data_IF_495565959898
#
_entry.id   IF_495565959898
#
_cell.length_a   1.000
_cell.length_b   1.000
_cell.length_c   1.000
_cell.angle_alpha   90.00
_cell.angle_beta   90.00
_cell.angle_gamma   90.00
#
_symmetry.space_group_name_H-M   'P 1'
#
loop_
_entity.id
_entity.type
_entity.pdbx_description
1 polymer ?
#
# COMPACT_ATOMS: atom_id res chain seq x y z
N UNK A 1 16.77 -52.81 33.17
CA UNK A 1 15.44 -51.82 33.04
C UNK A 1 15.92 -50.96 33.12
N UNK A 2 16.25 -50.06 31.47
CA UNK A 2 16.45 -48.81 31.09
C UNK A 2 14.89 -47.91 30.30
N UNK A 3 14.73 -46.84 31.66
CA UNK A 3 13.87 -45.80 30.83
C UNK A 3 14.06 -45.07 29.86
N UNK A 4 14.23 -45.06 28.73
CA UNK A 4 14.61 -43.85 28.15
C UNK A 4 13.32 -42.68 28.25
N UNK A 5 14.15 -41.71 28.89
CA UNK A 5 13.85 -40.60 28.76
C UNK A 5 13.76 -39.65 26.88
N UNK A 6 12.22 -39.98 26.50
CA UNK A 6 12.48 -38.93 25.05
C UNK A 6 12.25 -37.22 25.53
N UNK A 7 12.54 -36.28 25.45
CA UNK A 7 13.29 -35.45 25.40
C UNK A 7 12.27 -35.21 24.28
N UNK A 8 11.05 -34.24 24.27
CA UNK A 8 10.78 -33.82 23.89
C UNK A 8 11.12 -31.73 23.59
N UNK A 9 11.95 -31.61 22.26
CA UNK A 9 12.12 -30.56 21.63
C UNK A 9 11.20 -30.13 20.98
N UNK A 10 10.87 -28.96 21.96
CA UNK A 10 9.65 -27.99 21.49
C UNK A 10 10.25 -27.04 20.46
N UNK A 11 10.67 -26.95 19.37
CA UNK A 11 11.15 -26.08 18.77
C UNK A 11 10.15 -24.87 18.49
N UNK A 12 10.87 -23.99 19.31
CA UNK A 12 10.22 -22.70 19.55
C UNK A 12 10.35 -22.53 17.52
N UNK A 13 9.20 -22.51 17.04
CA UNK A 13 8.91 -22.34 15.62
C UNK A 13 8.42 -20.52 16.15
N UNK A 14 10.21 -20.02 15.28
CA UNK A 14 10.22 -18.40 15.86
C UNK A 14 9.06 -18.14 14.23
N UNK A 15 8.10 -17.60 15.12
CA UNK A 15 6.80 -17.13 13.86
C UNK A 15 7.53 -15.84 12.76
N UNK A 16 7.67 -16.42 12.10
CA UNK A 16 8.14 -15.16 10.65
C UNK A 16 8.02 -13.91 10.86
N UNK A 17 8.33 -13.05 11.33
CA UNK A 17 8.07 -11.77 11.92
C UNK A 17 7.93 -11.10 10.28
N UNK A 18 5.97 -10.83 10.72
CA UNK A 18 5.37 -10.32 9.53
C UNK A 18 5.64 -9.04 8.89
N UNK A 19 6.15 -10.27 7.55
CA UNK A 19 6.86 -8.52 6.64
C UNK A 19 5.49 -7.81 6.61
N UNK A 20 5.25 -6.67 6.46
CA UNK A 20 4.28 -5.57 5.85
C UNK A 20 2.96 -5.80 6.14
N UNK A 21 2.57 -5.88 7.10
CA UNK A 21 1.24 -5.76 8.32
C UNK A 21 1.31 -4.32 8.61
N UNK A 22 0.75 -3.55 7.86
CA UNK A 22 1.26 -2.15 8.21
C UNK A 22 0.46 -1.44 9.18
N UNK A 23 0.05 -2.09 10.43
CA UNK A 23 0.09 -1.50 11.85
C UNK A 23 1.11 -2.12 12.61
N UNK A 24 1.65 -2.79 12.42
CA UNK A 24 3.05 -2.83 13.50
C UNK A 24 3.83 -2.15 13.53
N UNK A 25 4.53 -2.15 14.25
CA UNK A 25 5.99 -1.35 14.54
C UNK A 25 6.98 -2.28 14.28
N UNK A 26 8.23 -1.76 13.88
CA UNK A 26 9.06 -2.87 13.61
C UNK A 26 10.22 -2.62 15.13
N UNK A 27 10.69 -3.50 15.25
CA UNK A 27 11.52 -3.69 16.48
C UNK A 27 12.96 -3.00 16.45
N UNK A 28 13.12 -1.76 17.87
CA UNK A 28 14.06 -0.71 17.70
C UNK A 28 15.65 -1.48 17.20
N UNK A 29 15.90 -0.58 16.30
CA UNK A 29 17.25 -1.22 15.96
C UNK A 29 17.21 -1.96 14.30
N UNK A 30 15.90 -2.25 13.75
CA UNK A 30 15.39 -2.90 12.47
C UNK A 30 14.86 -2.18 11.23
N UNK A 31 15.00 -2.18 10.22
CA UNK A 31 14.52 -1.97 8.86
C UNK A 31 13.83 -3.10 8.00
N UNK A 32 13.25 -2.34 7.19
CA UNK A 32 12.99 -3.33 6.14
C UNK A 32 12.65 -2.26 4.83
N UNK A 33 13.05 -2.79 3.78
CA UNK A 33 13.19 -1.70 2.38
C UNK A 33 11.74 -2.95 1.17
N UNK A 34 11.14 -2.29 0.98
CA UNK A 34 10.41 -2.78 0.09
C UNK A 34 10.32 -1.71 -1.52
N UNK A 35 11.30 -2.56 -2.15
CA UNK A 35 10.77 -1.81 -3.77
C UNK A 35 9.93 -2.60 -4.57
N UNK A 36 8.68 -1.69 -5.21
CA UNK A 36 7.74 -1.91 -5.42
C UNK A 36 7.61 -1.13 -7.06
N UNK A 37 7.63 -2.27 -8.16
CA UNK A 37 7.54 -1.38 -9.86
C UNK A 37 5.96 -2.07 -10.05
N UNK A 38 4.96 -1.15 -10.13
CA UNK A 38 3.66 -1.25 -10.37
C UNK A 38 3.68 -0.50 -12.15
N UNK A 39 2.26 -1.68 -13.01
CA UNK A 39 2.64 -1.61 -14.06
C UNK A 39 1.03 -1.65 -14.50
N UNK A 40 0.84 0.09 -14.56
CA UNK A 40 -0.68 0.03 -14.50
C UNK A 40 -1.50 0.61 -16.00
N UNK A 41 -2.94 0.44 -16.80
CA UNK A 41 -3.67 0.89 -17.58
C UNK A 41 -4.92 0.99 -17.41
N UNK A 42 -5.30 2.04 -18.14
CA UNK A 42 -6.68 1.76 -18.06
C UNK A 42 -7.42 1.89 -19.81
N UNK A 43 -8.23 1.90 -20.64
CA UNK A 43 -9.13 2.35 -21.11
C UNK A 43 -10.68 2.64 -21.09
N UNK A 44 -10.53 2.61 -19.80
CA UNK A 44 -12.35 2.67 -19.29
C UNK A 44 -12.37 3.58 -18.37
N UNK A 45 -13.24 4.21 -17.82
CA UNK A 45 -13.93 5.04 -17.17
C UNK A 45 -14.98 4.92 -16.26
N UNK A 46 -15.08 4.49 -15.13
CA UNK A 46 -16.15 4.67 -14.08
C UNK A 46 -17.06 6.43 -14.54
N UNK A 47 -18.12 6.39 -15.03
CA UNK A 47 -19.21 7.46 -15.06
C UNK A 47 -19.78 7.33 -14.22
N UNK A 48 -20.08 8.51 -13.02
CA UNK A 48 -21.19 8.05 -11.84
C UNK A 48 -21.75 7.52 -11.35
N UNK A 49 -23.32 7.24 -12.17
CA UNK A 49 -23.97 5.43 -11.70
C UNK A 49 -23.76 5.16 -12.62
N UNK A 50 -23.06 5.72 -14.12
CA UNK A 50 -23.40 5.46 -15.44
C UNK A 50 -22.66 4.14 -15.87
N UNK A 51 -22.99 3.51 -17.13
CA UNK A 51 -22.44 2.63 -17.70
C UNK A 51 -20.60 2.92 -17.75
N UNK A 52 -19.73 1.97 -18.05
CA UNK A 52 -19.02 2.17 -18.54
C UNK A 52 -18.33 2.90 -19.78
N UNK A 53 -17.36 3.96 -20.02
CA UNK A 53 -16.94 4.82 -20.67
C UNK A 53 -15.75 4.38 -21.29
N UNK A 54 -15.77 4.41 -22.65
CA UNK A 54 -13.92 4.23 -23.40
C UNK A 54 -13.70 5.57 -22.92
N UNK A 55 -12.42 5.18 -22.95
CA UNK A 55 -11.85 6.83 -22.67
C UNK A 55 -10.06 6.45 -23.31
N UNK A 56 -9.38 7.67 -23.80
CA UNK A 56 -7.82 7.21 -24.07
C UNK A 56 -7.24 6.64 -23.05
N UNK A 57 -6.17 5.89 -24.14
CA UNK A 57 -5.24 4.93 -23.18
C UNK A 57 -4.65 5.71 -22.25
N UNK A 58 -4.85 5.17 -21.35
CA UNK A 58 -4.08 5.75 -19.57
C UNK A 58 -2.89 5.17 -19.21
N UNK A 59 -1.73 5.21 -19.19
CA UNK A 59 -0.69 3.84 -18.59
C UNK A 59 0.17 5.10 -17.45
N UNK A 60 0.28 4.09 -16.41
CA UNK A 60 0.91 4.75 -15.05
C UNK A 60 1.63 3.67 -14.59
N UNK A 61 3.02 3.84 -14.93
CA UNK A 61 4.43 3.28 -14.17
C UNK A 61 4.81 3.73 -12.88
N UNK A 62 4.83 2.79 -11.86
CA UNK A 62 5.32 3.47 -10.56
C UNK A 62 6.46 2.34 -10.16
N UNK A 63 7.71 3.35 -9.92
CA UNK A 63 8.97 3.08 -8.92
C UNK A 63 8.86 3.45 -7.78
N UNK A 64 8.36 2.62 -6.46
CA UNK A 64 8.27 3.24 -5.12
C UNK A 64 9.47 2.40 -4.28
N UNK A 65 9.75 3.06 -3.48
CA UNK A 65 10.59 2.03 -2.07
C UNK A 65 10.47 2.77 -0.89
N UNK A 66 9.84 1.46 -0.13
CA UNK A 66 8.81 2.18 1.07
C UNK A 66 10.57 1.70 1.93
N UNK A 67 10.94 2.63 2.51
CA UNK A 67 12.10 2.45 3.53
C UNK A 67 11.33 2.51 5.28
N UNK A 68 11.06 1.70 6.47
CA UNK A 68 10.51 1.22 7.25
C UNK A 68 11.73 1.14 8.44
N UNK A 69 12.05 1.91 9.56
CA UNK A 69 13.11 1.84 10.48
C UNK A 69 12.24 1.78 11.85
N UNK A 70 12.75 1.14 12.61
CA UNK A 70 12.07 0.71 14.08
C UNK A 70 13.28 1.62 15.09
N UNK A 71 12.41 2.84 15.50
CA UNK A 71 13.06 4.07 15.97
C UNK A 71 13.50 3.76 17.57
N UNK A 72 12.26 2.66 17.86
CA UNK A 72 12.05 2.19 19.32
C UNK A 72 10.96 0.78 18.85
N UNK A 73 11.24 0.31 19.48
CA UNK A 73 9.97 -1.04 19.91
C UNK A 73 8.56 -0.67 19.67
N UNK A 74 7.81 0.75 19.90
CA UNK A 74 6.48 1.32 19.41
C UNK A 74 6.60 2.64 18.17
N UNK A 75 8.31 2.79 17.87
CA UNK A 75 7.54 3.73 17.29
C UNK A 75 8.75 3.97 15.63
N UNK A 76 8.24 3.88 14.58
CA UNK A 76 8.60 3.49 13.39
C UNK A 76 8.68 4.72 12.61
N UNK A 77 10.19 4.97 12.27
CA UNK A 77 9.88 5.99 10.64
C UNK A 77 9.66 5.65 9.75
N UNK A 78 9.35 6.24 8.84
CA UNK A 78 8.57 6.27 7.29
C UNK A 78 9.11 7.00 6.32
N UNK A 79 9.76 6.42 5.00
CA UNK A 79 10.63 7.26 3.85
C UNK A 79 10.14 6.22 2.85
N UNK A 80 9.56 7.05 1.97
CA UNK A 80 8.99 6.47 0.28
C UNK A 80 8.84 7.12 -0.69
N UNK A 81 9.93 7.31 -1.42
CA UNK A 81 10.33 8.37 -2.54
C UNK A 81 10.12 7.33 -3.76
N UNK A 82 9.32 7.51 -5.02
CA UNK A 82 8.58 7.58 -6.06
C UNK A 82 9.45 8.07 -7.55
N UNK A 83 9.30 6.90 -8.25
CA UNK A 83 9.52 7.65 -10.04
C UNK A 83 7.99 7.13 -10.46
N UNK A 84 7.93 8.03 -11.50
CA UNK A 84 6.25 7.88 -11.95
C UNK A 84 7.02 7.91 -13.50
N UNK A 85 6.01 7.25 -14.48
CA UNK A 85 6.00 6.89 -16.05
C UNK A 85 4.44 7.31 -16.19
N UNK A 86 3.97 8.57 -16.62
CA UNK A 86 2.46 8.82 -17.45
C UNK A 86 2.27 9.10 -18.63
N UNK A 87 1.81 7.81 -19.15
CA UNK A 87 1.16 8.53 -21.02
C UNK A 87 -0.35 8.64 -20.99
N UNK A 88 -0.86 9.25 -21.61
CA UNK A 88 -2.51 9.20 -21.92
C UNK A 88 -2.23 9.79 -23.33
N UNK A 89 -2.92 9.00 -24.11
CA UNK A 89 -2.85 8.40 -25.73
C UNK A 89 -3.95 9.70 -26.14
N UNK A 90 -3.68 9.58 -27.52
CA UNK A 90 -4.05 10.75 -28.54
C UNK A 90 -5.71 10.18 -27.87
N UNK A 91 -6.57 11.37 -28.24
CA UNK A 91 -6.47 13.03 -28.19
C UNK A 91 -5.59 14.11 -27.97
N UNK A 92 -5.39 13.65 -26.60
CA UNK A 92 -4.64 14.03 -25.37
C UNK A 92 -2.66 14.57 -25.56
N UNK A 93 -2.26 13.07 -26.10
CA UNK A 93 -1.01 13.10 -26.17
C UNK A 93 -0.05 13.44 -25.76
N UNK A 94 -0.28 13.00 -24.01
CA UNK A 94 0.63 13.71 -22.88
C UNK A 94 1.19 12.63 -22.38
N UNK A 95 2.53 13.23 -21.83
CA UNK A 95 3.15 12.12 -21.47
C UNK A 95 4.32 12.62 -20.20
N UNK A 96 4.33 12.38 -18.84
CA UNK A 96 5.09 12.73 -17.83
C UNK A 96 6.22 11.59 -17.46
N UNK A 97 7.19 11.89 -16.91
CA UNK A 97 8.05 11.17 -16.22
C UNK A 97 9.19 11.49 -15.38
N UNK A 98 9.14 11.51 -13.91
CA UNK A 98 9.49 11.96 -12.71
C UNK A 98 9.52 11.41 -11.95
N UNK A 99 10.22 12.23 -10.79
CA UNK A 99 9.80 11.84 -9.53
C UNK A 99 8.15 11.97 -9.03
N UNK A 100 7.65 11.50 -8.85
CA UNK A 100 6.34 11.04 -8.28
C UNK A 100 5.85 11.69 -6.91
N UNK A 101 5.01 11.40 -5.92
CA UNK A 101 5.12 11.98 -3.94
C UNK A 101 6.34 11.55 -3.33
N UNK A 102 7.01 11.99 -2.49
CA UNK A 102 7.91 11.33 -1.97
C UNK A 102 7.26 11.49 -0.44
N UNK A 103 7.21 10.20 0.22
CA UNK A 103 6.28 10.25 1.88
C UNK A 103 6.91 10.08 2.69
N UNK A 104 6.98 10.97 3.97
CA UNK A 104 8.02 10.58 5.38
C UNK A 104 7.04 10.68 6.22
N UNK A 105 7.17 10.02 7.54
CA UNK A 105 6.63 10.50 8.73
C UNK A 105 6.72 8.88 9.54
N UNK A 106 6.04 9.06 10.03
CA UNK A 106 6.08 7.66 11.24
C UNK A 106 5.04 7.31 11.44
N UNK A 107 5.05 5.90 12.20
CA UNK A 107 4.08 4.82 12.91
C UNK A 107 4.43 4.73 14.40
N UNK A 108 3.33 4.93 15.15
CA UNK A 108 3.16 4.88 16.64
C UNK A 108 1.97 3.77 17.01
N UNK A 109 2.78 2.44 17.50
CA UNK A 109 1.88 1.43 18.41
C UNK A 109 1.26 2.25 19.48
N UNK A 110 0.03 2.30 19.72
CA UNK A 110 -0.37 3.04 20.47
C UNK A 110 -1.04 1.77 21.47
N UNK A 111 -1.29 0.72 21.25
CA UNK A 111 -1.67 -0.56 21.99
C UNK A 111 -1.10 -2.10 21.15
N UNK A 112 -0.46 -2.89 22.38
CA UNK A 112 -0.27 -3.83 21.55
C UNK A 112 -0.32 -4.95 23.18
N UNK A 113 -1.31 -6.12 22.23
CA UNK A 113 -1.02 -7.62 23.69
C UNK A 113 0.19 -7.83 23.57
N UNK A 114 0.01 -8.83 25.23
CA UNK A 114 0.93 -9.49 25.28
C UNK A 114 2.06 -9.84 24.51
N UNK A 115 1.25 -11.11 23.79
CA UNK A 115 1.86 -11.53 22.46
C UNK A 115 1.76 -11.14 21.36
N UNK A 116 1.89 -9.81 20.87
CA UNK A 116 1.69 -9.04 19.75
C UNK A 116 0.31 -9.28 18.90
N UNK A 117 0.21 -10.32 19.03
CA UNK A 117 -1.06 -10.42 17.98
C UNK A 117 -2.47 -10.01 18.23
N UNK A 118 -2.63 -8.83 18.42
CA UNK A 118 -3.47 -7.40 18.40
C UNK A 118 -2.47 -5.96 18.83
N UNK A 119 -2.69 -5.17 17.55
CA UNK A 119 -2.17 -3.75 17.35
C UNK A 119 -2.87 -3.07 16.90
N UNK A 120 -3.00 -2.39 17.87
CA UNK A 120 -3.25 -0.67 17.15
C UNK A 120 -2.43 0.69 17.20
N UNK A 121 -2.41 1.16 16.08
CA UNK A 121 -1.36 2.22 15.70
C UNK A 121 -1.92 3.21 15.21
N UNK A 122 -1.31 4.77 15.54
CA UNK A 122 -1.85 5.97 14.65
C UNK A 122 -0.21 5.81 13.55
N UNK A 123 -0.79 6.64 12.21
CA UNK A 123 0.69 7.05 11.44
C UNK A 123 0.25 8.10 10.94
N UNK A 124 1.16 9.41 11.26
CA UNK A 124 0.84 10.51 10.33
C UNK A 124 2.31 10.40 9.05
N UNK A 125 1.75 11.18 8.13
CA UNK A 125 3.08 11.53 6.36
C UNK A 125 2.87 12.48 6.03
N UNK A 126 3.60 13.05 5.35
CA UNK A 126 3.25 14.20 4.22
C UNK A 126 4.13 13.76 3.22
N UNK A 127 3.20 14.33 2.07
CA UNK A 127 3.66 13.69 0.49
C UNK A 127 4.25 14.54 -0.08
N UNK A 128 5.27 14.81 -0.62
CA UNK A 128 5.93 16.27 -1.38
C UNK A 128 5.74 15.28 -2.65
N UNK A 129 4.93 16.46 -3.26
CA UNK A 129 5.19 16.36 -5.09
C UNK A 129 6.12 16.77 -5.40
N UNK A 130 6.76 15.42 -6.16
CA UNK A 130 8.26 15.38 -7.20
C UNK A 130 8.35 16.70 -8.18
N UNK A 131 8.79 15.98 -9.57
CA UNK A 131 8.70 16.63 -10.42
C UNK A 131 7.43 16.91 -11.32
N UNK A 132 6.83 18.36 -11.36
CA UNK A 132 5.53 18.24 -11.92
C UNK A 132 5.76 19.38 -13.21
N UNK A 133 4.70 19.82 -13.71
CA UNK A 133 4.11 20.56 -14.56
C UNK A 133 2.61 21.36 -14.76
N UNK A 134 2.32 22.44 -14.35
CA UNK A 134 0.77 22.18 -13.92
C UNK A 134 0.14 22.48 -15.49
N UNK A 135 0.84 22.48 -16.55
CA UNK A 135 0.36 22.64 -18.10
C UNK A 135 0.25 21.59 -18.67
N UNK A 136 0.97 20.09 -17.89
CA UNK A 136 0.75 19.35 -18.71
C UNK A 136 0.05 17.93 -17.99
N UNK A 137 -1.81 17.44 -18.77
CA UNK A 137 -2.57 16.84 -18.87
C UNK A 137 -2.11 15.61 -17.34
N UNK A 138 -0.94 14.93 -17.90
CA UNK A 138 -0.11 13.59 -17.20
C UNK A 138 0.13 14.22 -15.85
N UNK A 139 0.56 15.27 -15.38
CA UNK A 139 0.73 15.86 -14.64
C UNK A 139 -0.36 16.20 -13.06
N UNK A 140 -1.56 15.85 -13.79
CA UNK A 140 -2.81 16.30 -13.01
C UNK A 140 -2.56 15.30 -11.37
N UNK A 141 -2.74 16.28 -10.46
CA UNK A 141 -2.59 15.21 -8.78
C UNK A 141 -1.41 15.19 -8.40
N UNK A 142 -0.39 15.43 -8.64
CA UNK A 142 0.79 15.56 -7.96
C UNK A 142 1.42 17.06 -7.84
N UNK A 143 0.58 17.76 -8.20
CA UNK A 143 1.17 19.30 -7.53
C UNK A 143 1.09 19.72 -6.10
N UNK A 144 1.10 19.44 -5.27
CA UNK A 144 0.92 19.82 -3.74
C UNK A 144 0.90 19.11 -3.00
N UNK A 145 1.57 19.48 -1.62
CA UNK A 145 1.83 18.95 -0.53
C UNK A 145 0.04 18.47 0.22
N UNK A 146 0.59 16.93 0.71
CA UNK A 146 -0.47 16.07 0.85
C UNK A 146 0.13 15.72 2.34
N UNK A 147 -1.36 15.95 3.64
CA UNK A 147 -0.74 15.16 4.66
C UNK A 147 -1.77 13.95 4.69
N UNK A 148 -1.30 12.82 5.09
CA UNK A 148 -1.77 11.46 5.80
C UNK A 148 -1.85 11.21 7.16
N UNK A 149 -3.28 10.73 7.49
CA UNK A 149 -3.50 11.02 8.99
C UNK A 149 -4.58 9.14 9.14
N UNK A 150 -3.70 8.58 9.79
CA UNK A 150 -4.00 7.12 9.54
C UNK A 150 -4.06 6.31 11.32
N UNK A 151 -5.43 5.63 10.84
CA UNK A 151 -5.49 4.70 12.28
C UNK A 151 -5.56 2.97 11.50
N UNK A 152 -4.53 2.25 12.52
CA UNK A 152 -4.34 0.62 11.83
C UNK A 152 -4.54 0.14 12.62
N UNK A 153 -5.30 -1.23 12.50
CA UNK A 153 -5.58 -2.55 13.48
C UNK A 153 -5.11 -3.50 12.67
N UNK A 154 -4.18 -4.18 13.21
CA UNK A 154 -3.45 -5.63 13.39
C UNK A 154 -4.27 -6.52 13.70
N UNK A 155 -4.42 -7.89 13.66
CA UNK A 155 -4.67 -8.92 14.28
C UNK A 155 -3.63 -10.19 13.32
N UNK A 156 -2.86 -11.22 14.21
CA UNK A 156 -2.25 -12.21 13.97
C UNK A 156 -2.81 -13.55 14.46
N UNK A 157 -3.42 -14.39 13.71
CA UNK A 157 -3.78 -15.21 14.46
C UNK A 157 -3.40 -16.91 13.36
N UNK A 158 -4.41 -18.04 13.84
CA UNK A 158 -4.00 -19.01 12.71
C UNK A 158 -5.40 -19.97 12.01
N UNK A 159 -5.61 -19.51 10.89
CA UNK A 159 -6.70 -20.23 9.95
C UNK A 159 -6.18 -21.66 9.55
N UNK A 160 -7.03 -22.97 9.75
CA UNK A 160 -6.51 -23.80 9.13
C UNK A 160 -4.93 -24.24 10.00
N UNK A 161 -4.48 -24.13 10.70
CA UNK A 161 -3.22 -24.43 10.85
C UNK A 161 -1.88 -23.55 10.32
N UNK A 162 -2.62 -22.84 9.66
CA UNK A 162 -1.64 -21.69 9.13
C UNK A 162 -1.50 -20.75 9.55
N UNK A 163 -0.66 -19.90 9.43
CA UNK A 163 -0.36 -18.59 10.03
C UNK A 163 -0.82 -17.79 9.44
N UNK A 164 -1.63 -16.49 9.61
CA UNK A 164 -2.04 -15.70 8.81
C UNK A 164 -2.63 -14.16 9.80
N UNK A 165 -2.72 -13.37 8.86
CA UNK A 165 -2.67 -11.64 9.76
C UNK A 165 -3.77 -11.34 8.55
N UNK A 166 -4.36 -9.90 9.44
CA UNK A 166 -5.26 -9.03 8.57
C UNK A 166 -5.14 -7.60 9.18
N UNK A 167 -4.77 -6.42 8.52
CA UNK A 167 -4.44 -5.50 9.19
C UNK A 167 -5.76 -4.20 8.08
N UNK A 168 -6.00 -3.24 8.69
CA UNK A 168 -7.16 -2.69 8.51
C UNK A 168 -7.24 -1.17 9.42
N UNK A 169 -7.21 -0.06 7.86
CA UNK A 169 -6.60 0.98 7.75
C UNK A 169 -7.58 2.26 7.51
N UNK A 170 -7.80 2.84 8.55
CA UNK A 170 -8.84 4.14 7.62
C UNK A 170 -7.86 5.57 7.88
N UNK A 171 -8.07 6.43 6.81
CA UNK A 171 -6.83 7.59 6.80
C UNK A 171 -8.14 8.63 6.26
N UNK A 172 -7.29 10.00 6.77
CA UNK A 172 -7.65 11.20 6.16
C UNK A 172 -6.33 11.93 5.51
N UNK A 173 -6.68 12.18 3.89
CA UNK A 173 -6.06 12.22 3.45
C UNK A 173 -6.17 14.05 3.17
N UNK A 174 -5.35 15.12 4.09
CA UNK A 174 -5.64 16.38 3.99
C UNK A 174 -4.70 16.45 2.45
N UNK A 175 -5.47 17.36 1.33
CA UNK A 175 -4.58 17.92 0.34
C UNK A 175 -5.04 19.22 0.21
N UNK A 176 -4.65 19.66 -0.45
CA UNK A 176 -3.84 21.55 -1.02
C UNK A 176 -4.17 21.68 -2.32
N UNK A 177 -4.63 23.37 -2.27
CA UNK A 177 -4.80 23.51 -4.21
C UNK A 177 -5.84 23.48 -4.79
N UNK A 178 -7.07 23.26 -3.46
CA UNK A 178 -8.36 23.11 -4.56
C UNK A 178 -8.84 21.45 -4.73
N UNK A 179 -7.80 20.44 -4.82
CA UNK A 179 -7.89 19.12 -4.78
C UNK A 179 -9.27 18.71 -2.96
N UNK A 180 -9.86 17.87 -3.75
CA UNK A 180 -10.52 17.43 -2.73
C UNK A 180 -9.92 16.51 -1.80
N UNK A 181 -9.96 16.80 -0.29
CA UNK A 181 -9.39 15.67 0.80
C UNK A 181 -10.12 14.23 0.36
N UNK A 182 -9.33 13.57 0.94
CA UNK A 182 -9.76 11.89 0.75
C UNK A 182 -9.64 11.27 1.84
N UNK A 183 -11.29 10.22 2.35
CA UNK A 183 -11.23 9.32 3.13
C UNK A 183 -10.34 8.20 2.40
N UNK A 184 -9.65 7.44 3.03
CA UNK A 184 -9.02 6.22 2.54
C UNK A 184 -9.40 4.81 4.00
N UNK A 185 -9.75 3.89 3.35
CA UNK A 185 -10.24 2.50 4.08
C UNK A 185 -9.62 1.59 3.03
N UNK A 186 -8.25 0.86 3.38
CA UNK A 186 -7.74 0.24 3.31
C UNK A 186 -7.60 -1.43 3.91
N UNK A 187 -7.59 -2.26 3.61
CA UNK A 187 -7.38 -3.78 4.54
C UNK A 187 -6.37 -4.50 3.57
N UNK A 188 -5.22 -5.38 4.42
CA UNK A 188 -4.98 -6.17 3.74
C UNK A 188 -4.90 -7.83 4.69
N UNK A 189 -5.38 -9.05 3.88
CA UNK A 189 -5.36 -9.95 4.88
C UNK A 189 -4.17 -10.90 4.01
N UNK A 190 -3.59 -11.57 5.06
CA UNK A 190 -1.87 -12.52 4.73
C UNK A 190 -2.40 -13.83 5.18
N UNK A 191 -1.37 -15.03 4.42
CA UNK A 191 -1.49 -16.45 4.41
C UNK A 191 -0.36 -16.67 4.47
N UNK A 192 0.01 -17.38 5.52
CA UNK A 192 1.21 -18.11 5.03
C UNK A 192 0.75 -19.59 4.36
N UNK A 193 0.70 -19.73 3.12
CA UNK A 193 0.36 -21.28 2.74
C UNK A 193 1.43 -22.54 2.63
N UNK A 194 2.56 -21.62 2.75
CA UNK A 194 4.15 -22.46 3.19
C UNK A 194 4.94 -21.87 3.63
N UNK A 195 5.94 -22.34 4.40
CA UNK A 195 7.31 -21.80 5.07
C UNK A 195 7.86 -20.58 4.58
N UNK A 196 7.56 -20.12 3.02
CA UNK A 196 8.25 -19.75 1.70
C UNK A 196 6.85 -18.65 1.51
N UNK A 197 5.82 -18.65 1.75
CA UNK A 197 4.98 -18.69 0.36
C UNK A 197 4.07 -18.01 1.31
N UNK A 198 3.95 -16.87 1.02
CA UNK A 198 2.96 -15.73 2.15
C UNK A 198 2.01 -15.39 0.82
N UNK A 199 0.62 -15.40 0.71
CA UNK A 199 -0.29 -15.41 -0.15
C UNK A 199 -1.15 -13.83 0.23
N UNK A 200 -1.40 -12.83 -0.38
CA UNK A 200 -1.88 -11.40 0.18
C UNK A 200 -3.26 -11.10 -0.80
N UNK A 201 -4.10 -10.68 0.08
CA UNK A 201 -5.20 -10.24 -0.55
C UNK A 201 -5.34 -9.16 0.29
N UNK A 202 -5.77 -7.86 -1.27
CA UNK A 202 -5.42 -6.16 -0.69
C UNK A 202 -6.61 -5.39 -0.85
N UNK A 203 -7.06 -4.76 -0.37
CA UNK A 203 -8.04 -4.01 -0.86
C UNK A 203 -7.70 -2.25 -0.57
N UNK A 204 -7.86 -1.36 -1.37
CA UNK A 204 -7.93 -0.07 -1.34
C UNK A 204 -8.72 0.47 -1.90
N UNK A 205 -9.46 1.31 -1.17
CA UNK A 205 -10.77 2.44 -1.47
C UNK A 205 -10.67 4.04 -1.08
N UNK A 206 -10.77 4.84 -1.58
CA UNK A 206 -10.68 6.14 -1.76
C UNK A 206 -12.18 6.73 -1.94
N UNK A 207 -12.88 7.70 -1.31
CA UNK A 207 -13.94 8.34 -1.47
C UNK A 207 -13.45 10.06 -1.12
N UNK A 208 -13.44 10.83 -2.25
CA UNK A 208 -13.20 12.71 -2.12
C UNK A 208 -14.51 13.16 -1.40
N UNK A 209 -13.74 13.83 -0.72
CA UNK A 209 -14.56 14.86 0.32
C UNK A 209 -15.16 15.92 -0.54
N UNK A 210 -16.14 15.24 -1.63
CA UNK A 210 -16.25 17.01 -2.49
C UNK A 210 -15.74 16.60 -4.07
N UNK A 211 -15.86 17.92 -4.69
CA UNK A 211 -15.64 17.31 -5.64
C UNK A 211 -14.25 18.04 -6.40
N UNK A 212 -13.56 19.20 -5.02
CA UNK A 212 -12.47 19.79 -5.36
C UNK A 212 -13.02 21.51 -6.36
N UNK A 213 -11.52 22.50 -6.92
CA UNK A 213 -11.76 23.73 -7.37
C UNK A 213 -10.92 23.47 -8.72
N UNK A 214 -10.65 22.35 -8.88
CA UNK A 214 -9.80 22.23 -10.46
C UNK A 214 -10.42 21.85 -11.20
N UNK A 215 -10.34 22.50 -12.82
CA UNK A 215 -10.80 22.01 -14.13
C UNK A 215 -10.56 20.49 -14.24
N UNK A 216 -9.36 20.20 -13.77
CA UNK A 216 -9.42 18.34 -13.96
C UNK A 216 -10.00 17.58 -12.88
N UNK A 217 -10.69 17.77 -12.37
CA UNK A 217 -11.58 16.88 -11.13
C UNK A 217 -13.04 17.16 -10.91
N UNK A 218 -13.68 17.42 -12.47
CA UNK A 218 -15.23 17.60 -12.29
C UNK A 218 -16.46 16.92 -11.54
N UNK A 219 -16.07 16.77 -10.81
CA UNK A 219 -17.02 16.01 -9.61
C UNK A 219 -16.05 15.47 -8.73
N UNK A 220 -16.96 15.14 -7.08
CA UNK A 220 -16.71 13.70 -6.35
C UNK A 220 -16.08 12.39 -6.76
N UNK A 221 -15.17 11.79 -6.85
CA UNK A 221 -15.01 10.46 -7.10
C UNK A 221 -14.72 9.41 -5.97
N UNK A 222 -15.15 8.36 -6.17
CA UNK A 222 -14.70 7.24 -5.64
C UNK A 222 -13.89 5.90 -6.28
N UNK A 223 -13.07 5.08 -5.87
CA UNK A 223 -12.72 4.03 -6.39
C UNK A 223 -12.76 2.67 -5.59
N UNK A 224 -12.38 1.46 -6.08
CA UNK A 224 -12.21 0.84 -4.87
C UNK A 224 -11.30 -0.55 -5.99
N UNK A 225 -10.34 -0.91 -5.19
CA UNK A 225 -9.69 -1.93 -5.99
C UNK A 225 -9.18 -2.92 -5.14
N UNK A 226 -8.83 -3.53 -5.86
CA UNK A 226 -8.69 -5.10 -5.26
C UNK A 226 -7.35 -6.09 -5.83
N UNK A 227 -6.14 -6.27 -5.13
CA UNK A 227 -5.19 -6.94 -5.42
C UNK A 227 -4.77 -7.89 -4.85
N UNK A 228 -4.39 -8.95 -5.72
CA UNK A 228 -3.88 -10.41 -5.43
C UNK A 228 -2.65 -10.10 -5.84
N UNK A 229 -1.58 -10.97 -4.52
CA UNK A 229 0.02 -11.11 -4.90
C UNK A 229 0.32 -11.73 -4.13
N UNK A 230 1.06 -12.74 -4.68
CA UNK A 230 1.94 -13.76 -3.66
C UNK A 230 3.40 -13.40 -3.08
N UNK A 231 4.26 -13.69 -2.10
CA UNK A 231 5.61 -13.17 -1.62
C UNK A 231 6.18 -14.82 -1.31
N UNK A 232 7.21 -15.04 -2.11
CA UNK A 232 8.25 -15.75 -1.75
C UNK A 232 9.86 -15.24 -1.13
N UNK A 233 9.71 -15.87 -0.08
CA UNK A 233 10.72 -15.60 1.10
C UNK A 233 12.26 -16.43 0.15
N UNK A 234 13.10 -15.93 -0.46
CA UNK A 234 14.06 -17.16 -1.04
C UNK A 234 15.18 -17.02 0.14
N UNK A 235 15.75 -16.15 1.04
CA UNK A 235 16.50 -16.29 2.11
C UNK A 235 15.64 -15.38 3.50
N UNK A 236 15.87 -15.81 4.59
CA UNK A 236 15.54 -15.28 6.07
C UNK A 236 15.63 -13.22 5.41
N UNK A 237 16.23 -12.57 4.59
CA UNK A 237 16.29 -11.16 4.57
C UNK A 237 15.55 -10.38 3.37
N UNK A 238 15.59 -11.66 2.66
CA UNK A 238 15.20 -11.42 1.08
C UNK A 238 14.09 -12.38 0.32
N UNK A 239 12.84 -11.16 0.33
CA UNK A 239 11.75 -11.65 -0.39
C UNK A 239 11.26 -11.43 -2.07
N UNK A 240 10.94 -11.88 -2.53
CA UNK A 240 10.12 -11.34 -4.41
C UNK A 240 8.93 -11.20 -3.68
N UNK A 241 7.64 -10.45 -4.19
CA UNK A 241 6.67 -10.32 -4.48
C UNK A 241 6.10 -10.08 -6.31
N UNK A 242 4.91 -10.83 -6.61
CA UNK A 242 4.55 -10.83 -7.74
C UNK A 242 2.53 -11.10 -7.68
N UNK A 243 2.10 -9.92 -8.21
CA UNK A 243 0.79 -9.90 -8.36
C UNK A 243 0.37 -9.03 -8.91
N UNK A 244 -1.28 -8.76 -9.01
CA UNK A 244 -1.70 -7.96 -9.65
C UNK A 244 -3.52 -7.26 -8.71
N UNK A 245 -3.57 -6.57 -9.79
CA UNK A 245 -4.58 -5.36 -9.50
C UNK A 245 -6.20 -5.28 -10.21
N UNK A 246 -7.06 -4.46 -10.17
CA UNK A 246 -8.38 -4.12 -10.47
C UNK A 246 -8.98 -2.96 -9.86
N UNK A 247 -9.31 -1.73 -10.72
CA UNK A 247 -10.53 -1.12 -10.16
C UNK A 247 -11.69 -1.92 -10.31
N UNK A 248 -12.62 -2.58 -9.34
CA UNK A 248 -13.76 -3.02 -9.41
C UNK A 248 -14.98 -2.84 -9.70
N UNK A 249 -14.69 -1.48 -8.49
CA UNK A 249 -15.95 -0.27 -8.54
C UNK A 249 -15.41 1.13 -8.00
N UNK A 250 -16.47 2.07 -8.81
CA UNK A 250 -16.04 3.15 -8.38
C UNK A 250 -17.02 4.28 -9.00
N UNK A 251 -16.85 5.90 -9.43
CA UNK A 251 -17.23 6.64 -10.16
C UNK A 251 -16.19 7.85 -10.32
N UNK A 252 -16.66 8.34 -11.09
CA UNK A 252 -15.22 9.60 -11.57
C UNK A 252 -13.86 9.01 -11.55
N UNK A 253 -13.72 7.84 -12.07
CA UNK A 253 -12.52 7.34 -11.57
C UNK A 253 -12.08 5.91 -13.11
N UNK A 254 -10.80 6.47 -13.04
CA UNK A 254 -10.82 5.21 -14.20
C UNK A 254 -10.78 3.85 -14.20
N UNK A 255 -11.25 3.14 -14.78
CA UNK A 255 -11.32 1.69 -14.41
C UNK A 255 -9.70 0.81 -14.77
N UNK A 256 -8.44 0.90 -13.68
CA UNK A 256 -7.16 0.68 -13.62
C UNK A 256 -6.94 -1.20 -13.76
N UNK A 257 -5.96 -1.70 -14.40
CA UNK A 257 -5.54 -2.43 -14.35
C UNK A 257 -3.84 -2.59 -13.75
N UNK A 258 -3.60 -3.34 -13.10
CA UNK A 258 -2.23 -3.53 -13.36
C UNK A 258 -1.61 -4.75 -12.35
N UNK A 259 -0.29 -4.78 -12.79
CA UNK A 259 1.27 -5.67 -12.36
C UNK A 259 1.69 -4.99 -11.24
N UNK A 260 1.87 -5.55 -10.42
CA UNK A 260 2.69 -5.74 -9.17
C UNK A 260 3.73 -6.41 -9.27
N UNK A 261 5.22 -5.94 -8.86
CA UNK A 261 6.30 -6.76 -8.51
C UNK A 261 7.06 -6.53 -7.65
N UNK A 262 7.83 -6.81 -6.41
CA UNK A 262 8.13 -5.99 -5.15
C UNK A 262 9.50 -6.57 -5.06
N UNK A 263 10.61 -6.52 -4.50
CA UNK A 263 11.40 -6.70 -3.86
C UNK A 263 11.35 -6.42 -2.05
N UNK A 264 11.74 -7.27 -1.53
CA UNK A 264 12.01 -6.87 0.17
C UNK A 264 12.95 -7.49 1.13
N UNK A 265 13.41 -6.22 1.39
CA UNK A 265 14.98 -6.67 2.68
C UNK A 265 13.89 -6.32 3.76
N UNK A 266 14.56 -7.24 4.40
CA UNK A 266 15.10 -6.92 6.25
C UNK A 266 16.63 -6.60 6.81
N UNK A 267 17.05 -5.79 7.33
CA UNK A 267 17.94 -5.75 7.84
C UNK A 267 18.04 -5.02 9.05
#
# INVERSE_FOLDING_TARGET
MLKSCVAFLVGLLAIPSLASAAAWTLPNGTGQWLTTLTLASSTSYLEGSGPLQSTPRYDKDELSALIEYGVTDRLTAIFEPGLQHIGIASPTDAERTGLGYTEFGARYAAFENQDKSWVLSGQATVRIPGTFDTSNPAAVGYTDVETDLRVLLGHSFTVSGLPAFFDIEAAERVRTAGLPSEFRADGTFGVWVQPRWLVLAQSFNVVSEGAGNTVYTGGSYDYEKLQLSAVYQFTPVWSLQGGGYVTYAGRNALQENGLVFGVWRKF
#
